data_IF_392452248519
#
_entry.id   IF_392452248519
#
_cell.length_a   1.000
_cell.length_b   1.000
_cell.length_c   1.000
_cell.angle_alpha   90.00
_cell.angle_beta   90.00
_cell.angle_gamma   90.00
#
_symmetry.space_group_name_H-M   'P 1'
#
loop_
_entity.id
_entity.type
_entity.pdbx_description
1 polymer ?
#
# COMPACT_ATOMS: atom_id res chain seq x y z
N UNK A 1 16.17 -3.45 -9.18
CA UNK A 1 14.85 -3.36 -7.87
C UNK A 1 13.68 -2.90 -8.90
N UNK A 2 13.14 -4.21 -9.02
CA UNK A 2 11.66 -4.01 -9.92
C UNK A 2 10.92 -3.15 -9.54
N UNK A 3 10.23 -2.19 -10.54
CA UNK A 3 9.18 -1.25 -9.81
C UNK A 3 7.63 -1.63 -9.87
N UNK A 4 7.05 -1.85 -8.21
CA UNK A 4 6.03 -2.21 -8.57
C UNK A 4 5.29 -1.68 -9.62
N UNK A 5 3.96 -2.89 -10.20
CA UNK A 5 2.58 -1.77 -11.28
C UNK A 5 1.84 -1.66 -10.01
N UNK A 6 0.81 -0.84 -10.42
CA UNK A 6 -0.54 -0.62 -10.04
C UNK A 6 -1.54 -1.52 -9.01
N UNK A 7 -1.05 -2.71 -9.89
CA UNK A 7 -1.76 -3.93 -10.25
C UNK A 7 -0.78 -4.95 -8.79
N UNK A 8 0.53 -4.47 -8.79
CA UNK A 8 1.21 -5.28 -7.49
C UNK A 8 0.68 -4.94 -6.27
N UNK A 9 0.73 -3.51 -6.41
CA UNK A 9 0.30 -2.75 -5.21
C UNK A 9 -0.90 -3.19 -4.45
N UNK A 10 -1.86 -3.22 -5.82
CA UNK A 10 -3.36 -3.66 -4.94
C UNK A 10 -3.51 -5.14 -4.80
N UNK A 11 -2.31 -6.22 -5.15
CA UNK A 11 -2.42 -7.56 -4.94
C UNK A 11 -1.70 -7.31 -3.47
N UNK A 12 -0.77 -6.51 -3.23
CA UNK A 12 0.22 -6.43 -1.93
C UNK A 12 -1.05 -6.22 -1.00
N UNK A 13 -1.45 -5.36 -1.39
CA UNK A 13 -3.02 -4.68 0.00
C UNK A 13 -4.02 -5.22 -0.23
N UNK A 14 -4.35 -6.33 -0.77
CA UNK A 14 -5.52 -7.01 -0.99
C UNK A 14 -6.22 -7.70 0.63
N UNK A 15 -4.94 -8.60 1.13
CA UNK A 15 -5.25 -9.56 2.40
C UNK A 15 -5.43 -8.21 3.30
N UNK A 16 -5.38 -6.73 2.76
CA UNK A 16 -5.38 -5.70 4.39
C UNK A 16 -6.73 -4.48 4.33
N UNK A 17 -7.41 -4.97 3.02
CA UNK A 17 -8.53 -3.95 2.31
C UNK A 17 -9.35 -3.65 3.49
N UNK A 18 -9.86 -4.61 4.87
CA UNK A 18 -10.63 -4.39 5.88
C UNK A 18 -9.77 -3.33 6.68
N UNK A 19 -8.51 -2.79 6.47
CA UNK A 19 -8.23 -1.82 7.37
C UNK A 19 -8.91 -0.42 6.85
N UNK A 20 -9.03 0.15 7.85
CA UNK A 20 -9.82 1.54 7.34
C UNK A 20 -8.40 2.67 7.37
N UNK A 21 -8.93 3.73 6.63
CA UNK A 21 -7.52 4.67 6.69
C UNK A 21 -6.94 4.77 5.32
N UNK A 22 -5.16 5.40 5.31
CA UNK A 22 -5.28 5.49 3.71
C UNK A 22 -4.46 4.25 3.12
N UNK A 23 -4.52 3.08 3.55
CA UNK A 23 -4.30 2.24 3.08
C UNK A 23 -5.08 1.47 2.25
N UNK A 24 -6.49 1.66 3.00
CA UNK A 24 -7.75 1.29 2.41
C UNK A 24 -8.08 1.81 1.33
N UNK A 25 -7.40 3.12 1.04
CA UNK A 25 -8.10 4.32 0.33
C UNK A 25 -7.22 3.85 -1.43
N UNK A 26 -5.49 3.83 -0.54
CA UNK A 26 -4.81 3.06 -1.92
C UNK A 26 -5.12 2.31 -2.39
N UNK A 27 -5.59 1.13 -2.05
CA UNK A 27 -6.11 -0.15 -2.11
C UNK A 27 -7.49 -0.26 -3.21
N UNK A 28 -8.08 1.31 -2.77
CA UNK A 28 -9.72 1.41 -3.79
C UNK A 28 -9.73 2.07 -4.68
N UNK A 29 -8.56 2.93 -4.58
CA UNK A 29 -8.47 4.04 -5.48
C UNK A 29 -7.05 4.82 -6.07
N UNK A 30 -5.94 3.77 -5.54
CA UNK A 30 -4.98 4.43 -6.12
C UNK A 30 -4.28 5.44 -5.16
N UNK A 31 -4.94 6.45 -4.39
CA UNK A 31 -4.76 7.52 -4.32
C UNK A 31 -3.57 7.46 -2.79
N UNK A 32 -2.43 8.11 -3.23
CA UNK A 32 -1.65 8.46 -2.33
C UNK A 32 -1.97 9.83 -1.68
N UNK A 33 -1.93 10.21 -0.22
CA UNK A 33 -2.05 11.70 0.34
C UNK A 33 -0.66 11.32 1.40
N UNK A 34 -0.40 12.35 2.08
CA UNK A 34 0.12 12.49 3.30
C UNK A 34 -0.05 11.38 4.58
N UNK A 35 -1.52 10.88 4.63
CA UNK A 35 -1.22 9.74 5.64
C UNK A 35 -0.78 8.25 4.81
N UNK A 36 -0.89 8.07 4.00
CA UNK A 36 -0.18 6.92 3.32
C UNK A 36 0.88 6.36 3.62
N UNK A 37 1.96 7.04 3.53
CA UNK A 37 3.18 6.53 4.42
C UNK A 37 3.26 6.62 5.29
N UNK A 38 2.31 6.97 6.60
CA UNK A 38 2.17 6.89 7.93
C UNK A 38 1.53 5.75 8.55
N UNK A 39 0.52 5.58 7.71
CA UNK A 39 -0.24 4.40 7.48
C UNK A 39 0.21 2.44 6.93
N UNK A 40 0.63 3.26 5.91
CA UNK A 40 1.90 2.04 5.36
C UNK A 40 3.00 1.21 6.60
N UNK A 41 3.74 2.28 6.89
CA UNK A 41 4.59 2.49 7.79
C UNK A 41 4.04 1.56 9.31
N UNK A 42 3.00 1.81 9.89
CA UNK A 42 2.36 1.35 11.20
C UNK A 42 1.85 -0.15 10.59
N UNK A 43 1.13 -0.51 9.67
CA UNK A 43 1.48 -1.95 8.92
C UNK A 43 2.37 -2.53 9.04
N UNK A 44 3.32 -2.27 8.41
CA UNK A 44 4.90 -3.15 8.44
C UNK A 44 5.27 -3.35 9.96
N UNK A 45 5.22 -2.53 11.12
CA UNK A 45 5.54 -2.79 12.28
C UNK A 45 4.33 -3.45 12.83
N UNK A 46 3.36 -3.44 12.56
CA UNK A 46 2.67 -4.48 13.56
C UNK A 46 2.53 -6.11 12.59
N UNK A 47 2.48 -5.99 11.23
CA UNK A 47 3.38 -7.34 10.63
C UNK A 47 4.62 -8.09 11.25
N UNK A 48 5.57 -7.22 11.41
CA UNK A 48 6.60 -7.58 11.58
C UNK A 48 6.37 -7.76 13.58
N UNK A 49 5.64 -7.46 14.22
CA UNK A 49 5.26 -7.99 15.41
C UNK A 49 4.45 -9.40 15.54
N UNK A 50 3.78 -9.54 14.88
CA UNK A 50 2.97 -10.60 14.29
C UNK A 50 3.62 -11.95 13.87
N UNK A 51 5.30 -12.07 13.56
CA UNK A 51 6.14 -12.64 13.00
C UNK A 51 5.71 -12.76 11.42
N UNK A 52 4.94 -11.55 10.76
CA UNK A 52 5.08 -12.01 9.40
C UNK A 52 5.80 -11.43 8.57
N UNK A 53 7.27 -11.56 8.78
CA UNK A 53 8.51 -10.65 8.10
C UNK A 53 7.98 -10.81 6.59
N UNK A 54 7.57 -12.06 5.82
CA UNK A 54 7.60 -11.94 4.66
C UNK A 54 6.17 -10.65 3.80
N UNK A 55 4.98 -10.72 4.37
CA UNK A 55 4.04 -9.70 4.44
C UNK A 55 4.57 -8.17 4.72
N UNK A 56 5.19 -8.00 5.60
CA UNK A 56 5.81 -6.56 6.06
C UNK A 56 6.82 -6.11 5.11
N UNK A 57 7.70 -6.97 4.38
CA UNK A 57 8.60 -6.66 3.06
C UNK A 57 7.75 -6.72 2.26
N UNK A 58 6.78 -6.96 1.48
CA UNK A 58 5.91 -6.79 0.83
C UNK A 58 5.23 -5.26 0.56
N UNK A 59 4.72 -5.01 1.91
CA UNK A 59 3.96 -3.94 2.57
C UNK A 59 5.29 -2.94 2.40
N UNK A 60 6.71 -3.09 2.52
CA UNK A 60 7.61 -2.01 2.62
C UNK A 60 7.75 -1.64 0.97
N UNK A 61 7.66 -2.47 0.80
CA UNK A 61 7.30 -2.17 -1.11
C UNK A 61 6.96 -1.23 -1.63
N UNK A 62 5.71 -1.45 -1.01
CA UNK A 62 4.30 -0.28 -1.39
C UNK A 62 4.82 0.43 -1.05
N UNK A 63 4.94 0.88 0.31
CA UNK A 63 5.99 2.11 1.42
C UNK A 63 6.82 2.74 0.27
N UNK A 64 7.95 2.24 -0.23
CA UNK A 64 8.76 2.58 -1.26
C UNK A 64 8.02 2.91 -2.36
N UNK A 65 6.83 2.76 -3.13
CA UNK A 65 6.13 2.99 -4.11
C UNK A 65 5.39 4.48 -4.07
N UNK A 66 5.08 4.11 -2.87
CA UNK A 66 3.90 5.41 -2.60
C UNK A 66 5.06 6.76 -2.46
N UNK A 67 6.51 6.12 -1.61
CA UNK A 67 7.50 7.80 -1.67
C UNK A 67 8.38 8.15 -2.97
N UNK A 68 8.12 6.99 -4.03
CA UNK A 68 8.28 7.36 -5.26
C UNK A 68 7.08 8.32 -5.76
N UNK A 69 5.95 7.77 -6.12
CA UNK A 69 4.74 8.18 -6.45
C UNK A 69 4.37 9.46 -6.06
N UNK A 70 4.99 9.85 -4.90
CA UNK A 70 4.10 11.17 -4.15
C UNK A 70 2.87 11.32 -4.05
N UNK A 71 2.46 12.46 -3.66
CA UNK A 71 0.90 12.66 -3.44
C UNK A 71 0.17 12.61 -4.99
N UNK A 72 -0.93 11.50 -4.77
CA UNK A 72 -1.41 11.33 -5.76
C UNK A 72 -2.75 11.25 -6.06
N UNK A 73 -3.65 11.94 -6.53
CA UNK A 73 -5.60 12.06 -7.02
C UNK A 73 -5.49 10.31 -7.34
N UNK A 74 -7.13 9.69 -6.88
CA UNK A 74 -7.60 8.68 -7.20
C UNK A 74 -7.34 8.70 -8.94
N UNK A 75 -6.95 7.58 -9.21
CA UNK A 75 -6.39 7.07 -10.24
C UNK A 75 -7.75 6.42 -11.32
N UNK A 76 -8.16 7.05 -12.27
CA UNK A 76 -9.41 6.23 -13.11
C UNK A 76 -8.71 5.14 -13.46
N UNK A 77 -9.50 3.85 -13.84
CA UNK A 77 -9.57 2.54 -13.46
C UNK A 77 -8.71 1.85 -12.90
N UNK A 78 -8.25 2.21 -11.54
CA UNK A 78 -7.36 1.32 -10.57
C UNK A 78 -8.42 0.07 -9.82
N UNK A 79 -9.71 0.26 -10.02
CA UNK A 79 -10.06 -0.71 -9.61
C UNK A 79 -10.67 -1.76 -10.63
N UNK A 80 -10.73 -1.64 -12.01
CA UNK A 80 -11.16 -2.17 -12.94
C UNK A 80 -10.53 -3.77 -13.44
N UNK A 81 -10.42 -4.91 -12.32
CA UNK A 81 -10.54 -6.34 -12.45
C UNK A 81 -11.65 -6.63 -12.63
#
# INVERSE_FOLDING_TARGET
MDLLTDDDVRAILAPHVDRRGAVGRLYDTGTVDQDTTADLGALIIELTDAGRFDDADRVGKVLGYAERTGEREPVPGWSRG
#
